data_IF_577090716382
#
_entry.id   IF_577090716382
#
_cell.length_a   1.000
_cell.length_b   1.000
_cell.length_c   1.000
_cell.angle_alpha   90.00
_cell.angle_beta   90.00
_cell.angle_gamma   90.00
#
_symmetry.space_group_name_H-M   'P 1'
#
loop_
_entity.id
_entity.type
_entity.pdbx_description
1 polymer ?
#
# COMPACT_ATOMS: atom_id res chain seq x y z
N UNK A 1 -1.91 32.99 -8.68
CA UNK A 1 -2.69 31.89 -8.31
C UNK A 1 -3.27 31.09 -9.79
N UNK A 2 -2.73 30.12 -10.50
CA UNK A 2 -2.52 29.31 -11.21
C UNK A 2 -3.61 28.31 -11.34
N UNK A 3 -4.64 28.81 -12.39
CA UNK A 3 -5.99 27.58 -12.83
C UNK A 3 -5.33 26.79 -13.08
N UNK A 4 -5.63 25.27 -12.54
CA UNK A 4 -5.53 24.08 -13.17
C UNK A 4 -7.04 23.59 -13.60
N UNK A 5 -6.76 23.97 -14.95
CA UNK A 5 -7.92 23.55 -16.34
C UNK A 5 -8.14 21.81 -15.26
N UNK A 6 -9.41 21.68 -15.05
CA UNK A 6 -9.56 20.28 -16.28
C UNK A 6 -9.09 18.96 -15.44
N UNK A 7 -7.50 19.10 -15.24
CA UNK A 7 -6.82 17.56 -15.02
C UNK A 7 -7.44 17.15 -13.63
N UNK A 8 -7.98 16.32 -13.27
CA UNK A 8 -8.73 15.55 -12.24
C UNK A 8 -7.44 14.88 -11.35
N UNK A 9 -6.27 15.53 -11.03
CA UNK A 9 -5.07 15.69 -10.77
C UNK A 9 -5.14 14.71 -9.09
N UNK A 10 -4.61 13.65 -9.34
CA UNK A 10 -4.93 12.41 -8.23
C UNK A 10 -3.33 12.08 -7.84
N UNK A 11 -2.82 12.22 -6.79
CA UNK A 11 -1.56 11.82 -5.79
C UNK A 11 -1.71 10.52 -5.65
N UNK A 12 -0.72 9.64 -5.19
CA UNK A 12 -0.83 8.22 -4.65
C UNK A 12 -1.56 7.15 -5.61
N UNK A 13 -1.96 7.06 -6.82
CA UNK A 13 -2.61 6.36 -7.13
C UNK A 13 -2.74 4.96 -7.03
N UNK A 14 -3.74 4.17 -6.52
CA UNK A 14 -3.19 2.58 -6.62
C UNK A 14 -3.85 2.07 -8.01
N UNK A 15 -3.94 0.49 -7.44
CA UNK A 15 -4.48 -0.57 -8.94
C UNK A 15 -5.30 -1.57 -7.58
N UNK A 16 -6.23 -2.14 -8.09
CA UNK A 16 -7.05 -2.85 -7.50
C UNK A 16 -6.30 -4.50 -7.75
N UNK A 17 -5.99 -5.12 -7.13
CA UNK A 17 -5.40 -6.65 -7.02
C UNK A 17 -5.78 -7.68 -6.01
N UNK A 18 -5.65 -9.10 -6.82
CA UNK A 18 -6.11 -9.92 -5.89
C UNK A 18 -5.69 -11.34 -5.83
N UNK A 19 -5.93 -11.82 -5.28
CA UNK A 19 -5.45 -13.30 -5.18
C UNK A 19 -6.21 -14.49 -4.24
N UNK A 20 -6.17 -15.85 -5.13
CA UNK A 20 -7.01 -16.87 -4.44
C UNK A 20 -6.50 -17.47 -2.85
N UNK A 21 -7.72 -17.53 -2.26
CA UNK A 21 -7.08 -18.06 -1.38
C UNK A 21 -7.44 -20.08 -0.94
N UNK A 22 -6.93 -20.69 -0.73
CA UNK A 22 -7.31 -21.93 -0.45
C UNK A 22 -8.43 -22.43 0.14
N UNK A 23 -8.75 -23.47 -0.82
CA UNK A 23 -10.05 -24.16 -0.46
C UNK A 23 -10.38 -25.12 -2.13
N UNK A 24 -11.20 -26.36 -1.19
CA UNK A 24 -10.84 -27.61 -1.83
C UNK A 24 -9.93 -27.43 -3.39
N UNK A 25 -8.71 -27.83 -3.25
CA UNK A 25 -8.13 -28.05 -4.22
C UNK A 25 -7.47 -26.92 -4.84
N UNK A 26 -7.69 -25.38 -4.55
CA UNK A 26 -6.76 -24.80 -4.96
C UNK A 26 -5.80 -24.28 -3.88
N UNK A 27 -4.65 -23.75 -3.79
CA UNK A 27 -3.48 -23.36 -3.92
C UNK A 27 -3.94 -21.56 -2.88
N UNK A 28 -3.15 -21.74 -1.48
CA UNK A 28 -3.43 -20.16 -1.15
C UNK A 28 -2.44 -19.03 -1.44
N UNK A 29 -3.05 -18.70 -2.25
CA UNK A 29 -2.40 -17.72 -3.35
C UNK A 29 -2.48 -16.00 -2.55
N UNK A 30 -2.63 -16.36 -1.19
CA UNK A 30 -2.58 -14.83 -0.52
C UNK A 30 -2.25 -14.85 0.83
N UNK A 31 -1.25 -15.89 0.96
CA UNK A 31 -0.22 -15.92 1.93
C UNK A 31 0.20 -15.18 2.25
N UNK A 32 1.04 -14.51 3.48
CA UNK A 32 2.40 -13.64 3.67
C UNK A 32 3.61 -13.82 3.88
N UNK A 33 3.92 -14.93 3.33
CA UNK A 33 4.99 -15.41 3.99
C UNK A 33 6.33 -16.18 3.08
N UNK A 34 7.27 -16.45 2.88
CA UNK A 34 8.45 -17.28 2.36
C UNK A 34 8.02 -17.77 0.54
N UNK A 35 8.14 -16.86 0.22
CA UNK A 35 8.46 -17.22 -1.27
C UNK A 35 9.83 -18.02 -2.06
N UNK A 36 10.78 -18.45 -0.78
CA UNK A 36 11.91 -19.69 -1.18
C UNK A 36 11.31 -21.02 -1.32
N UNK A 37 11.23 -21.51 -1.91
CA UNK A 37 11.17 -23.12 -1.84
C UNK A 37 9.78 -23.39 -1.83
N UNK A 38 8.57 -22.63 -1.85
CA UNK A 38 7.37 -23.13 -1.32
C UNK A 38 6.62 -24.28 -2.40
N UNK A 39 6.46 -25.51 -2.77
CA UNK A 39 5.54 -26.13 -3.53
C UNK A 39 4.22 -25.36 -3.85
N UNK A 40 3.75 -25.32 -2.71
CA UNK A 40 1.97 -24.52 -2.60
C UNK A 40 2.03 -23.29 -3.61
N UNK A 41 3.04 -22.96 -4.11
CA UNK A 41 2.81 -21.67 -4.78
C UNK A 41 3.21 -21.73 -6.29
N UNK A 42 3.80 -22.74 -6.52
CA UNK A 42 3.57 -23.15 -8.35
C UNK A 42 2.29 -22.68 -8.85
N UNK A 43 1.60 -23.05 -8.22
CA UNK A 43 0.53 -22.90 -8.91
C UNK A 43 -0.82 -21.38 -8.75
N UNK A 44 0.10 -20.21 -8.25
CA UNK A 44 -0.43 -19.10 -8.09
C UNK A 44 0.42 -18.56 -9.62
N UNK A 45 -0.17 -17.34 -9.82
CA UNK A 45 0.02 -17.03 -11.18
C UNK A 45 1.07 -15.87 -10.69
N UNK A 46 1.53 -15.21 -12.15
CA UNK A 46 2.19 -13.59 -12.10
C UNK A 46 2.24 -12.69 -11.04
N UNK A 47 0.84 -12.33 -11.35
CA UNK A 47 -0.27 -11.32 -10.54
C UNK A 47 -0.36 -11.45 -9.11
N UNK A 48 -0.28 -12.74 -8.69
CA UNK A 48 -0.54 -13.17 -7.18
C UNK A 48 0.71 -12.84 -6.82
N UNK A 49 1.45 -13.79 -7.12
CA UNK A 49 3.08 -13.81 -6.53
C UNK A 49 3.36 -11.76 -6.47
N UNK A 50 3.78 -11.49 -7.75
CA UNK A 50 3.67 -9.97 -7.44
C UNK A 50 2.95 -9.35 -6.45
N UNK A 51 1.33 -9.63 -6.42
CA UNK A 51 1.34 -9.23 -5.18
C UNK A 51 1.50 -9.90 -3.71
N UNK A 52 1.93 -10.75 -3.32
CA UNK A 52 2.58 -11.40 -2.46
C UNK A 52 4.38 -10.53 -2.07
N UNK A 53 4.73 -10.36 -3.25
CA UNK A 53 6.19 -9.21 -2.84
C UNK A 53 5.40 -8.37 -2.58
N UNK A 54 4.75 -7.65 -3.17
CA UNK A 54 3.64 -6.34 -2.51
C UNK A 54 3.59 -5.78 -1.05
N UNK A 55 2.64 -7.20 -0.64
CA UNK A 55 2.51 -7.47 0.72
C UNK A 55 3.60 -7.55 1.46
N UNK A 56 4.37 -7.81 1.20
CA UNK A 56 6.02 -8.39 2.44
C UNK A 56 6.29 -6.58 2.26
N UNK A 57 6.43 -6.02 1.31
CA UNK A 57 7.06 -4.89 1.34
C UNK A 57 6.17 -3.57 1.69
N UNK A 58 5.10 -4.06 2.26
CA UNK A 58 4.42 -3.09 3.16
C UNK A 58 3.60 -2.53 2.22
N UNK A 59 3.17 -2.49 0.55
CA UNK A 59 2.86 -1.81 -0.35
C UNK A 59 0.77 -2.02 -0.64
N UNK A 60 0.85 -2.44 0.36
CA UNK A 60 -0.96 -3.20 0.11
C UNK A 60 -1.68 -2.82 1.11
N UNK A 61 -3.04 -2.03 0.53
CA UNK A 61 -4.13 -2.16 2.26
C UNK A 61 -4.79 -3.35 1.61
N UNK A 62 -5.76 -4.11 3.03
CA UNK A 62 -6.64 -5.07 2.83
C UNK A 62 -7.89 -4.20 2.42
N UNK A 63 -8.99 -4.60 1.60
CA UNK A 63 -10.45 -4.22 0.98
C UNK A 63 -11.44 -5.30 1.81
N UNK A 64 -10.94 -6.80 1.63
CA UNK A 64 -11.83 -7.67 2.04
C UNK A 64 -11.37 -9.31 0.63
N UNK A 65 -12.68 -10.14 1.80
CA UNK A 65 -12.86 -11.55 0.79
C UNK A 65 -13.74 -11.15 0.27
N UNK A 66 -14.05 -11.89 -1.25
CA UNK A 66 -15.56 -12.45 -1.79
C UNK A 66 -15.00 -13.77 -3.00
N UNK A 67 -16.28 -14.08 -2.90
CA UNK A 67 -16.38 -15.56 -3.35
C UNK A 67 -16.42 -15.61 -5.32
N UNK A 68 -15.60 -15.43 -5.77
CA UNK A 68 -14.69 -15.67 -7.22
C UNK A 68 -15.82 -16.92 -8.43
N UNK A 69 -16.19 -18.10 -7.63
CA UNK A 69 -16.78 -18.92 -7.98
C UNK A 69 -17.97 -19.74 -6.95
N UNK A 70 -19.40 -19.20 -7.73
CA UNK A 70 -19.86 -19.90 -6.53
C UNK A 70 -20.95 -20.89 -8.05
N UNK A 71 -21.51 -22.22 -7.04
CA UNK A 71 -21.97 -23.41 -7.97
C UNK A 71 -22.77 -23.86 -6.79
N UNK A 72 -24.36 -24.19 -7.20
CA UNK A 72 -25.44 -24.43 -6.80
C UNK A 72 -25.31 -23.45 -4.65
N UNK A 73 -25.22 -22.60 -4.98
CA UNK A 73 -25.48 -21.74 -3.64
C UNK A 73 -23.88 -22.04 -2.91
N UNK A 74 -23.07 -22.95 -3.39
CA UNK A 74 -21.63 -23.13 -2.67
C UNK A 74 -20.84 -22.17 -3.28
N UNK A 75 -19.39 -21.79 -2.25
CA UNK A 75 -18.59 -21.42 -2.87
C UNK A 75 -17.06 -22.08 -3.28
N UNK A 76 -17.08 -22.70 -4.93
CA UNK A 76 -16.05 -23.49 -5.04
C UNK A 76 -14.38 -22.14 -5.18
N UNK A 77 -14.41 -20.87 -4.94
CA UNK A 77 -13.14 -20.17 -4.94
C UNK A 77 -13.76 -18.98 -4.57
N UNK A 78 -12.69 -18.67 -3.34
CA UNK A 78 -12.39 -17.42 -3.08
C UNK A 78 -11.39 -16.69 -2.96
N UNK A 79 -11.73 -15.07 -3.57
CA UNK A 79 -10.63 -14.46 -3.74
C UNK A 79 -10.26 -13.17 -2.33
N UNK A 80 -9.13 -12.92 -1.93
CA UNK A 80 -9.39 -11.71 -1.21
C UNK A 80 -8.40 -10.25 -2.11
N UNK A 81 -8.80 -9.46 -1.93
CA UNK A 81 -8.71 -8.14 -2.74
C UNK A 81 -8.24 -7.13 -1.79
N UNK A 82 -6.98 -6.20 -2.51
CA UNK A 82 -5.94 -5.33 -1.79
C UNK A 82 -5.91 -4.35 -2.78
N UNK A 83 -5.90 -2.97 -2.32
CA UNK A 83 -5.48 -2.11 -3.11
C UNK A 83 -3.65 -1.80 -3.18
N UNK A 84 -3.08 -2.29 -4.05
CA UNK A 84 -1.43 -2.01 -4.13
C UNK A 84 -1.23 -0.52 -4.67
N UNK A 85 -0.24 0.11 -4.06
CA UNK A 85 0.37 1.12 -3.91
C UNK A 85 1.82 1.27 -4.80
N UNK A 86 2.18 2.09 -5.33
CA UNK A 86 3.57 2.02 -5.67
C UNK A 86 4.88 2.39 -5.10
N UNK A 87 4.69 3.12 -3.52
CA UNK A 87 5.28 3.53 -2.28
C UNK A 87 4.83 3.30 -1.12
N UNK A 88 5.71 2.69 -0.27
CA UNK A 88 5.35 2.50 1.79
C UNK A 88 4.27 3.86 1.82
N UNK A 89 5.14 5.45 1.21
CA UNK A 89 4.24 6.87 1.59
C UNK A 89 2.77 6.51 1.38
N UNK A 90 2.92 6.23 0.07
CA UNK A 90 1.16 6.22 -0.83
C UNK A 90 0.45 5.60 0.02
N UNK A 91 1.18 4.23 0.50
CA UNK A 91 0.47 3.24 1.04
C UNK A 91 -0.20 3.50 2.26
N UNK A 92 0.36 5.13 2.84
CA UNK A 92 0.37 5.30 4.54
C UNK A 92 -0.64 6.29 4.27
N UNK A 93 -0.23 7.61 3.30
CA UNK A 93 -1.23 8.43 3.15
C UNK A 93 -2.95 7.98 2.75
N UNK A 94 -2.89 6.83 2.00
CA UNK A 94 -4.13 6.29 1.74
C UNK A 94 -4.50 5.78 2.56
N UNK A 95 -4.09 4.73 3.56
CA UNK A 95 -4.76 3.93 4.32
C UNK A 95 -4.98 5.07 5.93
N UNK A 96 -4.08 5.57 6.54
CA UNK A 96 -4.14 6.61 7.62
C UNK A 96 -4.79 8.23 7.31
N UNK A 97 -4.73 8.73 6.02
CA UNK A 97 -5.57 9.68 5.45
C UNK A 97 -6.57 9.98 5.16
N UNK A 98 -6.46 8.95 3.94
CA UNK A 98 -7.81 9.00 3.38
C UNK A 98 -8.81 8.05 3.79
N UNK A 99 -8.17 7.22 4.46
CA UNK A 99 -9.48 5.60 4.79
C UNK A 99 -9.48 5.94 6.89
N UNK A 100 -9.00 6.26 7.63
CA UNK A 100 -8.88 6.56 9.25
C UNK A 100 -9.58 8.13 9.51
N UNK A 101 -8.72 9.09 8.84
CA UNK A 101 -8.67 10.36 8.78
C UNK A 101 -10.12 10.75 8.11
N UNK A 102 -10.15 10.99 6.74
CA UNK A 102 -11.08 11.11 6.36
C UNK A 102 -12.49 10.30 6.10
N UNK A 103 -12.52 9.24 6.41
CA UNK A 103 -13.45 8.54 6.32
C UNK A 103 -13.77 7.51 5.03
N UNK A 104 -12.75 8.08 4.03
CA UNK A 104 -12.97 7.20 2.83
C UNK A 104 -12.21 6.08 2.54
N UNK A 105 -13.24 4.84 2.27
CA UNK A 105 -12.81 3.22 2.27
C UNK A 105 -12.89 3.18 0.94
N UNK A 106 -12.15 1.79 0.74
CA UNK A 106 -11.66 1.09 -0.16
C UNK A 106 -12.64 0.57 -1.21
N UNK A 107 -14.09 0.69 -1.31
CA UNK A 107 -14.68 -0.17 -1.96
C UNK A 107 -14.90 -0.99 -1.13
N UNK A 108 -16.00 -2.10 -2.35
CA UNK A 108 -16.09 -3.70 -2.17
C UNK A 108 -14.93 -4.63 -2.45
N UNK A 109 -14.83 -5.74 -1.59
CA UNK A 109 -13.78 -6.47 -2.19
C UNK A 109 -14.09 -6.88 -3.77
N UNK A 110 -15.33 -7.01 -4.20
CA UNK A 110 -15.44 -7.37 -5.54
C UNK A 110 -15.12 -6.00 -6.59
N UNK A 111 -14.98 -4.41 -6.20
CA UNK A 111 -15.23 -3.57 -6.84
C UNK A 111 -14.00 -2.79 -6.03
N UNK A 112 -13.25 -2.48 -5.82
CA UNK A 112 -12.06 -1.87 -4.67
C UNK A 112 -11.76 -0.87 -5.09
N UNK A 113 -11.85 0.20 -4.91
CA UNK A 113 -11.74 2.22 -4.95
C UNK A 113 -10.30 2.27 -4.49
N UNK A 114 -9.53 1.68 -5.05
CA UNK A 114 -7.96 2.08 -5.14
C UNK A 114 -7.58 3.96 -5.81
N UNK A 115 -8.47 4.63 -6.24
CA UNK A 115 -8.08 5.69 -6.36
C UNK A 115 -6.89 6.61 -5.92
N UNK A 116 -6.46 7.47 -6.67
CA UNK A 116 -5.38 8.29 -5.85
C UNK A 116 -6.24 9.29 -5.19
N UNK A 117 -5.92 10.42 -4.16
CA UNK A 117 -6.14 11.30 -3.47
C UNK A 117 -6.33 12.55 -4.52
N UNK A 118 -7.72 13.51 -4.64
CA UNK A 118 -7.53 14.40 -5.07
C UNK A 118 -7.04 15.53 -3.98
N UNK A 119 -6.41 16.77 -4.85
CA UNK A 119 -5.83 17.92 -4.23
C UNK A 119 -6.68 18.16 -2.92
N UNK A 120 -7.95 18.58 -2.86
CA UNK A 120 -9.07 19.04 -1.77
C UNK A 120 -8.71 17.85 -0.59
N UNK A 121 -9.13 16.81 -0.89
CA UNK A 121 -8.67 15.69 -0.19
C UNK A 121 -7.07 15.38 0.51
N UNK A 122 -6.36 15.54 0.27
CA UNK A 122 -5.24 15.62 0.32
C UNK A 122 -4.60 17.61 1.53
N UNK A 123 -5.14 18.18 1.15
CA UNK A 123 -5.11 19.23 2.02
C UNK A 123 -6.18 19.03 3.35
N UNK A 124 -7.12 17.82 3.58
CA UNK A 124 -7.70 17.84 4.77
C UNK A 124 -7.17 16.94 5.54
N UNK A 125 -5.97 15.63 5.16
CA UNK A 125 -5.26 15.41 5.64
C UNK A 125 -4.24 15.70 6.92
N UNK A 126 -4.40 15.22 8.69
CA UNK A 126 -3.12 15.90 8.91
C UNK A 126 -2.15 15.08 8.97
N UNK A 127 -0.82 15.45 8.58
CA UNK A 127 0.34 14.63 8.44
C UNK A 127 1.17 14.45 9.25
N UNK A 128 1.13 15.15 10.51
CA UNK A 128 1.50 14.62 11.59
C UNK A 128 1.04 13.76 12.54
N UNK A 129 -0.12 13.38 12.19
CA UNK A 129 -0.70 12.02 12.67
C UNK A 129 -0.33 10.83 12.10
N UNK A 130 0.13 10.78 11.05
CA UNK A 130 0.41 9.43 10.56
C UNK A 130 1.67 8.68 10.79
N UNK A 131 1.64 7.85 10.46
CA UNK A 131 2.85 6.46 11.10
C UNK A 131 3.74 6.82 10.02
N UNK A 132 4.56 6.91 9.95
CA UNK A 132 5.49 6.28 8.82
C UNK A 132 6.91 5.51 9.28
N UNK A 133 6.60 5.64 10.24
CA UNK A 133 7.92 3.99 10.55
C UNK A 133 8.42 3.59 9.89
N UNK A 134 7.72 3.06 9.14
CA UNK A 134 7.42 1.56 8.19
C UNK A 134 8.51 2.18 7.11
N UNK A 135 8.05 3.42 6.67
CA UNK A 135 8.49 4.71 5.53
C UNK A 135 10.02 4.85 5.77
N UNK A 136 10.35 5.47 7.06
CA UNK A 136 11.59 5.61 7.50
C UNK A 136 12.52 4.71 7.58
N UNK A 137 12.16 3.23 8.11
CA UNK A 137 13.26 1.98 8.25
C UNK A 137 13.52 1.79 6.73
N UNK A 138 12.73 2.22 5.82
CA UNK A 138 13.12 1.35 4.40
C UNK A 138 14.18 2.77 3.47
N UNK A 139 13.89 3.74 3.92
CA UNK A 139 14.84 4.79 3.87
C UNK A 139 16.30 4.67 4.05
N UNK A 140 16.24 4.24 5.10
CA UNK A 140 17.65 4.16 5.88
C UNK A 140 18.03 3.23 5.39
N UNK A 141 17.61 1.80 5.45
CA UNK A 141 18.39 0.68 4.44
C UNK A 141 18.84 0.98 3.35
N UNK A 142 18.04 1.57 2.10
CA UNK A 142 18.24 1.62 1.22
C UNK A 142 19.35 2.77 0.90
N UNK A 143 19.19 3.99 1.36
CA UNK A 143 20.40 4.73 1.48
C UNK A 143 21.62 3.82 1.88
N UNK A 144 22.46 3.86 0.93
CA UNK A 144 23.65 3.46 0.78
C UNK A 144 24.51 4.91 1.60
N UNK A 145 24.54 4.88 2.64
CA UNK A 145 24.78 5.77 3.82
C UNK A 145 26.42 5.98 3.21
N UNK A 146 27.11 7.39 2.67
CA UNK A 146 28.34 7.23 2.44
C UNK A 146 29.19 7.08 3.80
N UNK A 147 30.06 6.63 3.38
CA UNK A 147 31.00 6.49 4.90
C UNK A 147 31.19 7.55 5.51
N UNK A 148 31.30 8.82 5.30
CA UNK A 148 31.31 9.87 5.34
C UNK A 148 30.38 10.02 6.46
N UNK A 149 30.80 9.96 7.95
CA UNK A 149 30.58 9.87 9.18
C UNK A 149 29.76 11.79 9.57
N UNK A 150 30.43 12.37 8.98
CA UNK A 150 30.30 14.09 8.90
C UNK A 150 29.32 13.97 7.97
N UNK A 151 28.96 13.57 6.90
CA UNK A 151 28.01 14.02 6.04
C UNK A 151 26.64 13.59 6.10
N UNK A 152 26.54 12.15 6.71
CA UNK A 152 24.88 12.00 7.90
C UNK A 152 24.74 12.68 9.03
N UNK A 153 25.69 13.11 9.69
CA UNK A 153 25.79 13.81 10.85
C UNK A 153 24.80 15.06 10.61
N UNK A 154 25.05 15.68 9.33
CA UNK A 154 24.91 17.06 9.18
C UNK A 154 23.32 16.67 8.26
N UNK A 155 22.88 16.04 7.47
CA UNK A 155 21.74 15.53 6.93
C UNK A 155 21.00 14.92 7.92
N UNK A 156 21.36 14.59 9.32
CA UNK A 156 20.14 14.16 10.50
C UNK A 156 19.99 15.30 11.10
N UNK A 157 21.17 16.32 11.54
CA UNK A 157 20.77 17.44 11.75
C UNK A 157 19.51 18.27 11.20
N UNK A 158 20.31 18.66 9.87
CA UNK A 158 18.99 19.39 8.63
C UNK A 158 17.71 18.72 8.83
N UNK A 159 17.09 17.23 8.35
CA UNK A 159 15.96 16.86 8.82
C UNK A 159 15.68 16.85 10.29
N UNK A 160 15.73 16.95 11.00
CA UNK A 160 15.47 17.52 12.46
C UNK A 160 14.96 18.80 12.88
N UNK A 161 15.97 19.69 11.96
CA UNK A 161 15.25 21.33 12.06
C UNK A 161 14.55 21.46 11.21
N UNK A 162 14.31 20.75 9.96
CA UNK A 162 13.07 21.48 9.09
C UNK A 162 12.09 20.71 9.96
N UNK A 163 11.93 19.77 10.69
CA UNK A 163 11.23 18.81 10.93
C UNK A 163 10.52 20.05 12.34
N UNK A 164 11.35 20.50 12.97
CA UNK A 164 10.80 21.10 13.86
C UNK A 164 10.50 22.74 13.25
N UNK A 165 10.49 23.04 12.28
CA UNK A 165 10.14 24.01 11.60
C UNK A 165 9.14 23.93 11.33
N UNK A 166 8.57 23.24 10.89
CA UNK A 166 7.14 22.22 10.23
C UNK A 166 6.09 22.41 11.13
N UNK A 167 6.77 21.80 12.29
CA UNK A 167 6.10 21.97 13.95
C UNK A 167 5.61 22.76 14.37
N UNK A 168 5.45 23.74 13.70
CA UNK A 168 5.56 25.53 14.51
C UNK A 168 4.63 26.45 13.30
#
# INVERSE_FOLDING_TARGET
>A
MAALNGIDVRAFTGKGQSCRKAFAGFSDCCKDSGWGNSVGLAHCDSEEKALGKAKENKLTVSVGEYCSKKVLGVCLQKKRSYCQFDSKLAQIVQQQGRAWQLGIGFGAAKSPDCRGITVDELQRINFDQLDFANFYEDLMKNQKVPEDAALLEKVKQQIAERMKEAAK
#
